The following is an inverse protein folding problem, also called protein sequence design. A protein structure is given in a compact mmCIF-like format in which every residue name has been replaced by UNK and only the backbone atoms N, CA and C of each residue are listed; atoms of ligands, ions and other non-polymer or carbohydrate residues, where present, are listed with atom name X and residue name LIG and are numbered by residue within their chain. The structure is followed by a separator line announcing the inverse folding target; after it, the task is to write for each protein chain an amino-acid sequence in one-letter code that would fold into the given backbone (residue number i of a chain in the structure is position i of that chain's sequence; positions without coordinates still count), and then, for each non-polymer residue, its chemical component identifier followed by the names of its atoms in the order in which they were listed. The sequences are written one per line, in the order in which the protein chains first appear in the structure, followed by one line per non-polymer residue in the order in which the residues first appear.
data_IF_537463575921
#
_entry.id   IF_537463575921
#
_cell.length_a   1.000
_cell.length_b   1.000
_cell.length_c   1.000
_cell.angle_alpha   90.00
_cell.angle_beta   90.00
_cell.angle_gamma   90.00
#
_symmetry.space_group_name_H-M   'P 1'
#
loop_
_entity.id
_entity.type
_entity.pdbx_description
1 polymer ?
2 polymer ?
3 polymer ?
4 branched ?
5 non-polymer ?
6 water ?
#
# COMPACT_ATOMS: atom_id res chain seq x y z
N UNK A 1 -22.89 -0.53 -20.10
CA UNK A 1 -22.63 0.38 -21.21
C UNK A 1 -22.40 1.80 -20.71
N UNK A 2 -23.44 2.62 -20.67
CA UNK A 2 -23.36 3.95 -20.08
C UNK A 2 -24.36 4.00 -18.93
N UNK A 3 -23.86 3.90 -17.70
CA UNK A 3 -24.68 4.08 -16.51
C UNK A 3 -24.81 5.58 -16.25
N UNK A 4 -26.04 6.07 -16.22
CA UNK A 4 -26.30 7.49 -15.99
C UNK A 4 -26.79 7.67 -14.56
N UNK A 5 -26.02 8.39 -13.77
CA UNK A 5 -26.42 8.70 -12.41
C UNK A 5 -26.80 10.15 -12.24
N UNK A 6 -28.02 10.40 -11.76
CA UNK A 6 -28.54 11.74 -11.62
C UNK A 6 -29.12 11.92 -10.21
N UNK A 7 -29.68 13.09 -9.95
CA UNK A 7 -30.30 13.38 -8.67
C UNK A 7 -31.49 14.31 -8.90
N UNK A 8 -32.50 14.16 -8.05
CA UNK A 8 -33.72 14.96 -8.12
C UNK A 8 -33.88 15.69 -6.78
N UNK A 9 -33.83 17.01 -6.81
CA UNK A 9 -33.98 17.84 -5.61
C UNK A 9 -35.43 18.29 -5.52
N UNK A 10 -36.03 18.13 -4.34
CA UNK A 10 -37.40 18.53 -4.13
C UNK A 10 -37.60 19.12 -2.75
N UNK A 11 -38.78 19.70 -2.56
CA UNK A 11 -39.15 20.36 -1.30
C UNK A 11 -40.04 19.49 -0.43
N UNK A 12 -40.41 18.30 -0.88
CA UNK A 12 -41.26 17.41 -0.10
C UNK A 12 -40.38 16.51 0.77
N UNK A 13 -40.98 15.47 1.36
CA UNK A 13 -40.23 14.55 2.19
C UNK A 13 -39.59 13.46 1.34
N UNK A 14 -38.65 12.74 1.95
CA UNK A 14 -37.93 11.70 1.22
C UNK A 14 -38.85 10.56 0.80
N UNK A 15 -39.85 10.23 1.62
CA UNK A 15 -40.79 9.16 1.26
C UNK A 15 -41.83 9.64 0.25
N UNK A 16 -42.28 10.90 0.38
CA UNK A 16 -43.28 11.42 -0.54
C UNK A 16 -42.68 11.73 -1.89
N UNK A 17 -41.48 12.29 -1.93
CA UNK A 17 -40.89 12.62 -3.22
C UNK A 17 -40.57 11.33 -3.96
N UNK A 18 -40.05 10.33 -3.23
CA UNK A 18 -39.76 9.02 -3.81
C UNK A 18 -41.02 8.42 -4.44
N UNK A 19 -42.09 8.28 -3.64
CA UNK A 19 -43.32 7.67 -4.12
C UNK A 19 -43.85 8.41 -5.34
N UNK A 20 -43.68 9.75 -5.37
CA UNK A 20 -44.15 10.51 -6.51
C UNK A 20 -43.33 10.19 -7.76
N UNK A 21 -42.03 9.93 -7.61
CA UNK A 21 -41.19 9.66 -8.78
C UNK A 21 -41.43 8.26 -9.31
N UNK A 22 -41.61 7.27 -8.42
CA UNK A 22 -41.87 5.91 -8.87
C UNK A 22 -43.17 5.82 -9.64
N UNK A 23 -44.16 6.63 -9.29
CA UNK A 23 -45.46 6.59 -9.96
C UNK A 23 -45.43 7.23 -11.34
N UNK A 24 -44.40 8.01 -11.66
CA UNK A 24 -44.19 8.50 -13.01
C UNK A 24 -42.87 8.00 -13.59
N UNK A 25 -42.29 6.98 -12.95
CA UNK A 25 -41.01 6.46 -13.41
C UNK A 25 -41.11 5.88 -14.82
N UNK A 26 -42.25 5.26 -15.14
CA UNK A 26 -42.44 4.72 -16.48
C UNK A 26 -42.72 5.80 -17.52
N UNK A 27 -43.18 6.97 -17.09
CA UNK A 27 -43.35 8.08 -18.04
C UNK A 27 -42.05 8.83 -18.26
N UNK A 28 -41.15 8.83 -17.28
CA UNK A 28 -39.81 9.34 -17.51
C UNK A 28 -38.97 8.35 -18.32
N UNK A 29 -39.18 7.05 -18.08
CA UNK A 29 -38.45 6.03 -18.82
C UNK A 29 -38.83 6.03 -20.29
N UNK A 30 -40.10 6.29 -20.60
CA UNK A 30 -40.53 6.35 -21.99
C UNK A 30 -40.08 7.63 -22.69
N UNK A 31 -39.83 8.70 -21.93
CA UNK A 31 -39.30 9.93 -22.52
C UNK A 31 -37.81 9.79 -22.83
N UNK A 32 -37.07 9.10 -21.96
CA UNK A 32 -35.65 8.88 -22.21
C UNK A 32 -35.42 7.86 -23.33
N UNK A 33 -36.32 6.89 -23.46
CA UNK A 33 -36.19 5.91 -24.54
C UNK A 33 -36.46 6.49 -25.90
N UNK A 34 -37.02 7.70 -25.98
CA UNK A 34 -37.19 8.39 -27.25
C UNK A 34 -35.94 9.16 -27.68
N UNK A 35 -34.94 9.24 -26.81
CA UNK A 35 -33.67 9.88 -27.14
C UNK A 35 -32.48 8.94 -27.14
N UNK A 36 -32.52 7.88 -26.34
CA UNK A 36 -31.41 6.94 -26.21
C UNK A 36 -31.95 5.53 -26.05
N UNK A 37 -31.22 4.52 -26.53
CA UNK A 37 -31.62 3.12 -26.30
C UNK A 37 -31.27 2.71 -24.87
N UNK A 38 -32.28 2.29 -24.11
CA UNK A 38 -32.12 1.94 -22.71
C UNK A 38 -32.19 0.43 -22.53
N UNK A 39 -31.43 -0.07 -21.56
CA UNK A 39 -31.47 -1.48 -21.20
C UNK A 39 -32.69 -1.78 -20.35
N UNK A 40 -33.28 -2.95 -20.56
CA UNK A 40 -34.47 -3.34 -19.82
C UNK A 40 -34.15 -3.52 -18.33
N UNK A 41 -35.00 -2.94 -17.48
CA UNK A 41 -34.83 -3.07 -16.04
C UNK A 41 -33.74 -2.23 -15.44
N UNK A 42 -33.13 -1.34 -16.22
CA UNK A 42 -32.04 -0.51 -15.70
C UNK A 42 -32.53 0.67 -14.89
N UNK A 43 -33.77 1.11 -15.09
CA UNK A 43 -34.28 2.28 -14.40
C UNK A 43 -34.55 1.95 -12.93
N UNK A 44 -33.70 2.45 -12.05
CA UNK A 44 -33.83 2.21 -10.61
C UNK A 44 -33.67 3.55 -9.90
N UNK A 45 -34.68 3.93 -9.11
CA UNK A 45 -34.67 5.16 -8.33
C UNK A 45 -34.63 4.81 -6.86
N UNK A 46 -33.78 5.52 -6.11
CA UNK A 46 -33.61 5.26 -4.69
C UNK A 46 -33.25 6.55 -3.97
N UNK A 47 -33.68 6.66 -2.72
CA UNK A 47 -33.49 7.88 -1.97
C UNK A 47 -32.41 7.82 -0.91
N UNK A 48 -31.40 6.98 -1.12
CA UNK A 48 -30.30 6.86 -0.15
C UNK A 48 -29.05 6.47 -0.91
N UNK A 49 -28.10 7.40 -1.02
CA UNK A 49 -26.79 7.12 -1.60
C UNK A 49 -25.88 6.62 -0.48
N UNK A 50 -25.71 5.31 -0.40
CA UNK A 50 -24.90 4.74 0.67
C UNK A 50 -23.46 5.22 0.57
N UNK A 51 -22.90 5.21 -0.64
CA UNK A 51 -21.55 5.73 -0.89
C UNK A 51 -21.68 6.92 -1.80
N UNK A 52 -21.12 8.05 -1.37
CA UNK A 52 -21.08 9.26 -2.19
C UNK A 52 -19.73 9.92 -2.02
N UNK A 53 -19.06 10.18 -3.14
CA UNK A 53 -17.68 10.63 -3.11
C UNK A 53 -17.38 11.37 -4.40
N UNK A 54 -16.53 12.40 -4.29
CA UNK A 54 -16.15 13.18 -5.47
C UNK A 54 -15.32 12.34 -6.43
N UNK A 55 -14.45 11.47 -5.89
CA UNK A 55 -13.54 10.70 -6.73
C UNK A 55 -14.32 9.73 -7.62
N UNK A 56 -15.28 9.02 -7.03
CA UNK A 56 -16.04 8.00 -7.75
C UNK A 56 -17.45 8.47 -8.11
N UNK A 57 -18.26 8.78 -7.11
CA UNK A 57 -19.63 9.19 -7.32
C UNK A 57 -20.52 8.53 -6.29
N UNK A 58 -21.82 8.54 -6.57
CA UNK A 58 -22.79 7.89 -5.70
C UNK A 58 -23.19 6.54 -6.25
N UNK A 59 -23.53 5.63 -5.34
CA UNK A 59 -23.93 4.29 -5.74
C UNK A 59 -24.55 3.56 -4.58
N UNK A 60 -25.26 2.48 -4.91
CA UNK A 60 -25.91 1.63 -3.92
C UNK A 60 -24.95 0.56 -3.43
N UNK A 61 -25.42 -0.25 -2.49
CA UNK A 61 -24.60 -1.33 -1.95
C UNK A 61 -24.18 -2.30 -3.04
N UNK A 62 -22.95 -2.80 -2.94
CA UNK A 62 -22.34 -3.77 -3.85
C UNK A 62 -22.12 -3.22 -5.25
N UNK A 63 -22.46 -1.96 -5.51
CA UNK A 63 -22.13 -1.35 -6.79
C UNK A 63 -20.62 -1.21 -6.92
N UNK A 64 -20.10 -1.50 -8.12
CA UNK A 64 -18.67 -1.48 -8.37
C UNK A 64 -18.39 -0.69 -9.63
N UNK A 65 -17.59 0.37 -9.49
CA UNK A 65 -17.23 1.25 -10.60
C UNK A 65 -15.74 1.17 -10.86
N UNK A 66 -15.36 0.97 -12.12
CA UNK A 66 -13.97 0.96 -12.54
C UNK A 66 -13.71 2.17 -13.42
N UNK A 67 -12.78 3.02 -12.99
CA UNK A 67 -12.43 4.25 -13.69
C UNK A 67 -10.95 4.23 -14.08
N UNK A 68 -10.57 5.00 -15.08
CA UNK A 68 -9.17 5.00 -15.53
C UNK A 68 -8.26 5.78 -14.57
N UNK A 69 -6.97 5.69 -14.85
CA UNK A 69 -5.97 6.42 -14.07
C UNK A 69 -5.98 7.90 -14.46
N UNK A 70 -4.96 8.63 -14.03
CA UNK A 70 -4.81 10.04 -14.30
C UNK A 70 -3.62 10.26 -15.24
N UNK A 71 -3.13 11.49 -15.31
CA UNK A 71 -2.02 11.82 -16.19
C UNK A 71 -0.72 11.28 -15.63
N UNK A 72 0.13 10.77 -16.53
CA UNK A 72 1.38 10.15 -16.15
C UNK A 72 1.27 8.72 -15.65
N UNK A 73 0.11 8.32 -15.15
CA UNK A 73 -0.10 6.98 -14.64
C UNK A 73 -0.95 6.18 -15.62
N UNK A 74 -0.67 4.88 -15.72
CA UNK A 74 -1.39 3.98 -16.61
C UNK A 74 -1.99 2.84 -15.81
N UNK A 75 -3.25 2.50 -16.12
CA UNK A 75 -3.95 1.43 -15.45
C UNK A 75 -5.40 1.76 -15.21
N UNK A 76 -5.99 1.21 -14.15
CA UNK A 76 -7.38 1.48 -13.81
C UNK A 76 -7.54 1.46 -12.30
N UNK A 77 -8.58 2.15 -11.83
CA UNK A 77 -8.95 2.15 -10.42
C UNK A 77 -10.33 1.50 -10.30
N UNK A 78 -10.42 0.48 -9.45
CA UNK A 78 -11.68 -0.22 -9.21
C UNK A 78 -12.09 -0.05 -7.75
N UNK A 79 -13.39 0.16 -7.54
CA UNK A 79 -13.91 0.31 -6.18
C UNK A 79 -15.34 -0.19 -6.13
N UNK A 80 -15.70 -0.77 -4.99
CA UNK A 80 -17.03 -1.30 -4.74
C UNK A 80 -17.64 -0.59 -3.54
N UNK A 81 -18.90 -0.21 -3.67
CA UNK A 81 -19.60 0.52 -2.62
C UNK A 81 -19.99 -0.44 -1.50
N UNK A 82 -19.41 -0.25 -0.33
CA UNK A 82 -19.72 -1.05 0.84
C UNK A 82 -20.41 -0.17 1.89
N UNK A 83 -20.62 -0.72 3.08
CA UNK A 83 -21.21 0.03 4.17
C UNK A 83 -20.31 1.14 4.68
N UNK A 84 -19.06 1.22 4.20
CA UNK A 84 -18.09 2.17 4.72
C UNK A 84 -17.48 3.03 3.60
N UNK A 85 -18.19 3.20 2.50
CA UNK A 85 -17.69 4.00 1.40
C UNK A 85 -17.22 3.15 0.24
N UNK A 86 -16.48 3.80 -0.67
CA UNK A 86 -15.96 3.14 -1.87
C UNK A 86 -14.62 2.52 -1.53
N UNK A 87 -14.64 1.22 -1.23
CA UNK A 87 -13.40 0.49 -0.96
C UNK A 87 -12.73 0.14 -2.28
N UNK A 88 -11.52 0.67 -2.49
CA UNK A 88 -10.78 0.36 -3.70
C UNK A 88 -10.24 -1.07 -3.61
N UNK A 89 -10.60 -1.90 -4.57
CA UNK A 89 -10.21 -3.31 -4.59
C UNK A 89 -8.99 -3.53 -5.46
N UNK A 90 -9.00 -2.96 -6.67
CA UNK A 90 -7.91 -3.12 -7.62
C UNK A 90 -7.48 -1.75 -8.10
N UNK A 91 -6.26 -1.33 -7.77
CA UNK A 91 -5.69 -0.10 -8.31
C UNK A 91 -4.39 -0.47 -9.01
N UNK A 92 -4.36 -0.27 -10.33
CA UNK A 92 -3.23 -0.69 -11.16
C UNK A 92 -2.52 0.53 -11.76
N UNK A 93 -2.73 1.70 -11.16
CA UNK A 93 -2.15 2.94 -11.64
C UNK A 93 -0.64 2.92 -11.44
N UNK A 94 0.10 2.83 -12.54
CA UNK A 94 1.55 2.80 -12.51
C UNK A 94 2.07 4.01 -13.29
N UNK A 95 3.05 4.69 -12.71
CA UNK A 95 3.69 5.80 -13.39
C UNK A 95 4.30 5.35 -14.72
N UNK A 96 4.16 6.18 -15.75
CA UNK A 96 4.66 5.82 -17.07
C UNK A 96 6.17 5.62 -17.04
N UNK A 97 6.91 6.57 -16.46
CA UNK A 97 8.35 6.46 -16.39
C UNK A 97 8.78 5.22 -15.63
N UNK A 98 8.06 4.88 -14.56
CA UNK A 98 8.33 3.64 -13.83
C UNK A 98 8.07 2.43 -14.71
N UNK A 99 6.92 2.40 -15.40
CA UNK A 99 6.63 1.30 -16.30
C UNK A 99 7.55 1.32 -17.51
N UNK A 100 7.88 2.51 -18.02
CA UNK A 100 8.83 2.60 -19.12
C UNK A 100 10.20 2.07 -18.70
N UNK A 101 10.66 2.42 -17.50
CA UNK A 101 11.91 1.87 -16.98
C UNK A 101 11.80 0.36 -16.77
N UNK A 102 10.65 -0.10 -16.30
CA UNK A 102 10.43 -1.53 -16.14
C UNK A 102 10.56 -2.28 -17.45
N UNK A 103 10.26 -1.62 -18.57
CA UNK A 103 10.26 -2.29 -19.87
C UNK A 103 11.63 -2.27 -20.53
N UNK A 104 12.49 -1.30 -20.20
CA UNK A 104 13.88 -1.38 -20.65
C UNK A 104 14.60 -2.54 -19.97
N UNK A 105 14.20 -2.87 -18.75
CA UNK A 105 14.90 -3.92 -17.99
C UNK A 105 14.73 -5.28 -18.65
N UNK A 106 13.55 -5.54 -19.21
CA UNK A 106 13.29 -6.82 -19.87
C UNK A 106 14.26 -7.08 -21.02
N UNK A 107 14.88 -6.04 -21.57
CA UNK A 107 15.90 -6.20 -22.59
C UNK A 107 17.30 -6.32 -22.01
N UNK A 108 17.45 -6.19 -20.68
CA UNK A 108 18.76 -6.21 -20.05
C UNK A 108 19.02 -7.50 -19.28
N UNK A 109 17.97 -8.19 -18.82
CA UNK A 109 18.13 -9.42 -18.04
C UNK A 109 19.02 -10.43 -18.77
N UNK A 110 18.98 -10.44 -20.10
CA UNK A 110 19.81 -11.34 -20.87
C UNK A 110 21.29 -11.06 -20.73
N UNK A 111 21.72 -9.91 -21.24
CA UNK A 111 23.10 -9.45 -21.10
C UNK A 111 23.07 -8.31 -20.09
N UNK A 112 23.33 -8.62 -18.84
CA UNK A 112 23.33 -7.65 -17.75
C UNK A 112 24.73 -7.58 -17.15
N UNK A 113 25.19 -6.36 -16.87
CA UNK A 113 26.47 -6.14 -16.25
C UNK A 113 26.28 -5.45 -14.89
N UNK A 114 27.33 -5.50 -14.07
CA UNK A 114 27.24 -4.88 -12.75
C UNK A 114 27.11 -3.37 -12.84
N UNK A 115 27.68 -2.75 -13.88
CA UNK A 115 27.51 -1.32 -14.07
C UNK A 115 26.13 -0.99 -14.64
N UNK A 116 25.54 -1.92 -15.40
CA UNK A 116 24.22 -1.67 -15.97
C UNK A 116 23.14 -1.69 -14.90
N UNK A 117 23.24 -2.60 -13.93
CA UNK A 117 22.25 -2.61 -12.87
C UNK A 117 22.37 -1.35 -12.02
N UNK A 118 23.60 -0.90 -11.72
CA UNK A 118 23.78 0.26 -10.85
C UNK A 118 23.18 1.52 -11.47
N UNK A 119 23.33 1.70 -12.79
CA UNK A 119 22.70 2.83 -13.46
C UNK A 119 21.19 2.67 -13.53
N UNK A 120 20.71 1.43 -13.63
CA UNK A 120 19.28 1.18 -13.62
C UNK A 120 18.67 1.53 -12.26
N UNK A 121 19.27 1.03 -11.17
CA UNK A 121 18.79 1.41 -9.84
C UNK A 121 18.82 2.93 -9.67
N UNK A 122 19.86 3.57 -10.19
CA UNK A 122 19.97 5.02 -10.08
C UNK A 122 18.84 5.71 -10.85
N UNK A 123 18.61 5.30 -12.09
CA UNK A 123 17.47 5.82 -12.84
C UNK A 123 16.16 5.56 -12.10
N UNK A 124 16.07 4.43 -11.39
CA UNK A 124 14.88 4.16 -10.57
C UNK A 124 14.81 5.11 -9.38
N UNK A 125 15.95 5.37 -8.74
CA UNK A 125 15.96 6.24 -7.57
C UNK A 125 15.51 7.65 -7.91
N UNK A 126 15.92 8.15 -9.07
CA UNK A 126 15.56 9.51 -9.48
C UNK A 126 14.07 9.60 -9.78
N UNK A 127 13.50 8.55 -10.38
CA UNK A 127 12.10 8.58 -10.77
C UNK A 127 11.21 8.65 -9.54
N UNK A 128 11.56 7.89 -8.49
CA UNK A 128 10.76 7.89 -7.28
C UNK A 128 10.99 9.16 -6.48
N UNK A 129 12.23 9.67 -6.49
CA UNK A 129 12.52 10.90 -5.78
C UNK A 129 11.77 12.08 -6.39
N UNK A 130 11.68 12.11 -7.73
CA UNK A 130 11.01 13.23 -8.39
C UNK A 130 9.49 13.12 -8.27
N UNK A 131 8.95 11.90 -8.36
CA UNK A 131 7.51 11.66 -8.24
C UNK A 131 7.29 10.77 -7.03
N UNK A 132 7.10 11.34 -5.83
CA UNK A 132 7.08 10.54 -4.60
C UNK A 132 5.73 9.94 -4.24
N UNK A 133 4.72 10.05 -5.09
CA UNK A 133 3.40 9.52 -4.77
C UNK A 133 3.44 7.99 -4.82
N UNK A 134 3.40 7.37 -3.64
CA UNK A 134 3.39 5.91 -3.50
C UNK A 134 1.98 5.38 -3.68
N UNK A 135 1.54 5.33 -4.93
CA UNK A 135 0.27 4.69 -5.24
C UNK A 135 0.44 3.17 -5.23
N UNK A 136 -0.69 2.46 -5.12
CA UNK A 136 -0.65 1.00 -5.00
C UNK A 136 0.02 0.39 -6.23
N UNK A 137 -0.28 0.93 -7.41
CA UNK A 137 0.37 0.45 -8.62
C UNK A 137 1.88 0.68 -8.61
N UNK A 138 2.30 1.82 -8.08
CA UNK A 138 3.74 2.06 -7.91
C UNK A 138 4.35 1.08 -6.93
N UNK A 139 3.71 0.93 -5.75
CA UNK A 139 4.23 0.03 -4.72
C UNK A 139 4.42 -1.39 -5.26
N UNK A 140 3.44 -1.89 -6.01
CA UNK A 140 3.57 -3.22 -6.59
C UNK A 140 4.71 -3.27 -7.60
N UNK A 141 4.91 -2.19 -8.36
CA UNK A 141 5.94 -2.19 -9.39
C UNK A 141 7.33 -2.08 -8.78
N UNK A 142 7.53 -1.13 -7.87
CA UNK A 142 8.85 -0.95 -7.26
C UNK A 142 9.28 -2.23 -6.57
N UNK A 143 8.38 -2.85 -5.82
CA UNK A 143 8.68 -4.14 -5.19
C UNK A 143 9.05 -5.17 -6.24
N UNK A 144 8.33 -5.17 -7.37
CA UNK A 144 8.63 -6.12 -8.44
C UNK A 144 9.99 -5.82 -9.07
N UNK A 145 10.21 -4.58 -9.49
CA UNK A 145 11.47 -4.22 -10.14
C UNK A 145 12.66 -4.52 -9.24
N UNK A 146 12.58 -4.09 -7.98
CA UNK A 146 13.68 -4.34 -7.06
C UNK A 146 13.94 -5.84 -6.88
N UNK A 147 12.87 -6.64 -6.87
CA UNK A 147 13.04 -8.09 -6.75
C UNK A 147 13.62 -8.69 -8.03
N UNK A 148 13.29 -8.12 -9.20
CA UNK A 148 13.94 -8.59 -10.44
C UNK A 148 15.40 -8.21 -10.46
N UNK A 149 15.76 -7.08 -9.84
CA UNK A 149 17.17 -6.70 -9.72
C UNK A 149 17.88 -7.59 -8.71
N UNK A 150 17.26 -7.79 -7.55
CA UNK A 150 17.87 -8.64 -6.52
C UNK A 150 18.10 -10.05 -7.05
N UNK A 151 17.07 -10.65 -7.64
CA UNK A 151 17.22 -12.00 -8.19
C UNK A 151 18.23 -12.04 -9.32
N UNK A 152 18.33 -10.96 -10.10
CA UNK A 152 19.32 -10.92 -11.18
C UNK A 152 20.74 -10.74 -10.62
N UNK A 153 20.90 -9.88 -9.62
CA UNK A 153 22.22 -9.66 -9.04
C UNK A 153 22.69 -10.87 -8.24
N UNK A 154 21.76 -11.57 -7.59
CA UNK A 154 22.13 -12.80 -6.88
C UNK A 154 22.50 -13.90 -7.87
N UNK A 155 21.67 -14.11 -8.89
CA UNK A 155 21.94 -15.15 -9.88
C UNK A 155 23.11 -14.80 -10.79
N UNK A 156 23.69 -13.62 -10.67
CA UNK A 156 24.88 -13.23 -11.41
C UNK A 156 26.06 -12.94 -10.52
N UNK A 157 25.88 -12.95 -9.20
CA UNK A 157 26.92 -12.60 -8.23
C UNK A 157 27.50 -11.22 -8.52
N UNK A 158 26.62 -10.28 -8.88
CA UNK A 158 27.02 -8.89 -8.98
C UNK A 158 27.31 -8.33 -7.59
N UNK A 159 28.05 -7.23 -7.55
CA UNK A 159 28.38 -6.55 -6.30
C UNK A 159 27.65 -5.21 -6.25
N UNK A 160 26.88 -5.00 -5.20
CA UNK A 160 26.18 -3.74 -5.00
C UNK A 160 27.19 -2.71 -4.47
N UNK A 161 27.44 -1.68 -5.27
CA UNK A 161 28.35 -0.62 -4.85
C UNK A 161 27.74 0.17 -3.70
N UNK A 162 28.53 1.07 -3.14
CA UNK A 162 28.05 1.84 -2.00
C UNK A 162 27.13 2.98 -2.45
N UNK A 163 27.28 3.45 -3.68
CA UNK A 163 26.33 4.40 -4.23
C UNK A 163 25.02 3.71 -4.65
N UNK A 164 25.11 2.44 -5.04
CA UNK A 164 23.89 1.71 -5.42
C UNK A 164 23.08 1.33 -4.20
N UNK A 165 23.75 0.94 -3.10
CA UNK A 165 23.03 0.62 -1.87
C UNK A 165 22.38 1.86 -1.28
N UNK A 166 22.94 3.04 -1.52
CA UNK A 166 22.30 4.27 -1.10
C UNK A 166 21.02 4.53 -1.89
N UNK A 167 21.03 4.22 -3.18
CA UNK A 167 19.84 4.40 -4.00
C UNK A 167 18.73 3.45 -3.59
N UNK A 168 19.08 2.19 -3.30
CA UNK A 168 18.08 1.24 -2.83
C UNK A 168 17.44 1.72 -1.53
N UNK A 169 18.26 2.25 -0.63
CA UNK A 169 17.74 2.77 0.64
C UNK A 169 16.84 3.97 0.40
N UNK A 170 17.24 4.86 -0.52
CA UNK A 170 16.40 6.01 -0.86
C UNK A 170 15.05 5.55 -1.41
N UNK A 171 15.07 4.57 -2.31
CA UNK A 171 13.83 4.00 -2.82
C UNK A 171 13.00 3.43 -1.66
N UNK A 172 13.65 2.66 -0.78
CA UNK A 172 12.95 2.06 0.35
C UNK A 172 12.31 3.13 1.22
N UNK A 173 13.06 4.19 1.54
CA UNK A 173 12.54 5.25 2.40
C UNK A 173 11.29 5.90 1.79
N UNK A 174 11.28 6.05 0.46
CA UNK A 174 10.14 6.68 -0.19
C UNK A 174 8.90 5.81 -0.09
N UNK A 175 9.03 4.52 -0.42
CA UNK A 175 7.88 3.62 -0.38
C UNK A 175 7.56 3.16 1.03
N UNK A 176 8.43 3.41 2.00
CA UNK A 176 8.18 3.10 3.40
C UNK A 176 7.68 4.32 4.17
N UNK A 177 7.21 5.34 3.46
CA UNK A 177 6.62 6.51 4.11
C UNK A 177 5.39 6.10 4.91
N UNK A 178 5.17 6.78 6.04
CA UNK A 178 4.02 6.44 6.87
C UNK A 178 2.69 6.77 6.20
N UNK A 179 2.70 7.59 5.15
CA UNK A 179 1.49 7.89 4.40
C UNK A 179 1.19 6.86 3.32
N UNK A 180 1.97 5.79 3.23
CA UNK A 180 1.77 4.75 2.24
C UNK A 180 1.09 3.50 2.80
N UNK A 181 0.82 3.48 4.11
CA UNK A 181 0.32 2.25 4.74
C UNK A 181 -1.07 1.91 4.22
N UNK A 182 -1.94 2.90 4.08
CA UNK A 182 -3.28 2.65 3.56
C UNK A 182 -3.21 2.04 2.17
N UNK A 183 -2.39 2.61 1.29
CA UNK A 183 -2.20 2.03 -0.03
C UNK A 183 -1.45 0.70 0.05
N UNK A 184 -0.55 0.56 1.02
CA UNK A 184 0.07 -0.74 1.25
C UNK A 184 -0.97 -1.78 1.67
N UNK A 185 -1.96 -1.36 2.45
CA UNK A 185 -3.02 -2.27 2.87
C UNK A 185 -3.84 -2.73 1.66
N UNK A 186 -4.05 -1.85 0.69
CA UNK A 186 -4.79 -2.24 -0.51
C UNK A 186 -3.98 -3.22 -1.34
N UNK A 187 -2.66 -3.01 -1.41
CA UNK A 187 -1.83 -3.90 -2.21
C UNK A 187 -1.82 -5.32 -1.64
N UNK A 188 -1.76 -5.43 -0.31
CA UNK A 188 -1.74 -6.76 0.32
C UNK A 188 -3.06 -7.50 0.13
N UNK A 189 -4.15 -6.79 -0.15
CA UNK A 189 -5.41 -7.47 -0.45
C UNK A 189 -5.32 -8.29 -1.73
N UNK A 190 -4.45 -7.88 -2.66
CA UNK A 190 -4.22 -8.60 -3.90
C UNK A 190 -2.92 -9.40 -3.83
N UNK A 191 -1.79 -8.73 -3.64
CA UNK A 191 -0.48 -9.37 -3.49
C UNK A 191 -0.15 -9.41 -2.00
N UNK A 192 -0.60 -10.46 -1.33
CA UNK A 192 -0.40 -10.61 0.10
C UNK A 192 1.06 -10.79 0.51
N UNK A 193 1.98 -10.85 -0.46
CA UNK A 193 3.39 -11.10 -0.19
C UNK A 193 4.28 -9.92 -0.59
N UNK A 194 3.71 -8.83 -1.09
CA UNK A 194 4.53 -7.73 -1.61
C UNK A 194 5.36 -7.07 -0.52
N UNK A 195 4.78 -6.92 0.68
CA UNK A 195 5.54 -6.33 1.79
C UNK A 195 6.67 -7.27 2.22
N UNK A 196 6.40 -8.57 2.28
CA UNK A 196 7.44 -9.53 2.61
C UNK A 196 8.50 -9.60 1.52
N UNK A 197 8.09 -9.46 0.26
CA UNK A 197 9.03 -9.49 -0.84
C UNK A 197 9.97 -8.29 -0.80
N UNK A 198 9.44 -7.11 -0.47
CA UNK A 198 10.28 -5.93 -0.29
C UNK A 198 11.31 -6.16 0.81
N UNK A 199 10.88 -6.73 1.93
CA UNK A 199 11.80 -7.00 3.03
C UNK A 199 12.83 -8.06 2.63
N UNK A 200 12.41 -9.08 1.88
CA UNK A 200 13.34 -10.10 1.43
C UNK A 200 14.30 -9.55 0.37
N UNK A 201 13.82 -8.65 -0.49
CA UNK A 201 14.68 -8.05 -1.50
C UNK A 201 15.73 -7.15 -0.84
N UNK A 202 15.31 -6.30 0.10
CA UNK A 202 16.26 -5.47 0.83
C UNK A 202 17.33 -6.32 1.50
N UNK A 203 16.92 -7.44 2.10
CA UNK A 203 17.86 -8.30 2.81
C UNK A 203 18.80 -9.00 1.84
N UNK A 204 18.28 -9.46 0.70
CA UNK A 204 19.11 -10.15 -0.28
C UNK A 204 20.11 -9.19 -0.92
N UNK A 205 19.69 -7.96 -1.21
CA UNK A 205 20.60 -6.99 -1.82
C UNK A 205 21.69 -6.60 -0.84
N UNK A 206 21.36 -6.51 0.45
CA UNK A 206 22.34 -6.09 1.45
C UNK A 206 23.49 -7.09 1.55
N UNK A 207 23.24 -8.37 1.26
CA UNK A 207 24.30 -9.37 1.33
C UNK A 207 25.32 -9.20 0.20
N UNK A 208 25.00 -8.42 -0.82
CA UNK A 208 25.87 -8.30 -1.98
C UNK A 208 26.81 -7.10 -1.89
N UNK A 209 26.68 -6.26 -0.87
CA UNK A 209 27.61 -5.17 -0.64
C UNK A 209 28.89 -5.76 -0.06
N UNK A 210 30.02 -5.66 -0.75
CA UNK A 210 31.24 -6.34 -0.31
C UNK A 210 31.85 -5.67 0.90
N UNK A 211 32.76 -6.35 1.61
CA UNK A 211 33.44 -5.70 2.74
C UNK A 211 34.25 -4.49 2.33
N UNK A 212 34.66 -4.40 1.06
CA UNK A 212 35.47 -3.27 0.62
C UNK A 212 34.68 -1.96 0.61
N UNK A 213 33.36 -2.05 0.48
CA UNK A 213 32.51 -0.87 0.43
C UNK A 213 31.95 -0.48 1.80
N UNK A 214 32.46 -1.09 2.87
CA UNK A 214 32.00 -0.86 4.24
C UNK A 214 33.14 -0.28 5.07
N UNK A 215 32.83 0.40 6.20
CA UNK A 215 31.52 0.63 6.81
C UNK A 215 30.61 1.59 6.04
N UNK A 216 29.29 1.47 6.24
CA UNK A 216 28.31 2.25 5.49
C UNK A 216 27.08 2.44 6.36
N UNK A 217 26.59 3.68 6.42
CA UNK A 217 25.46 4.02 7.29
C UNK A 217 24.51 4.94 6.52
N UNK A 218 23.28 4.50 6.33
CA UNK A 218 22.23 5.29 5.69
C UNK A 218 21.06 5.40 6.67
N UNK A 219 21.05 6.48 7.45
CA UNK A 219 19.98 6.73 8.42
C UNK A 219 18.99 7.72 7.79
N UNK A 220 17.87 7.20 7.31
CA UNK A 220 16.83 8.00 6.70
C UNK A 220 15.70 8.24 7.70
N UNK A 221 14.53 8.64 7.20
CA UNK A 221 13.40 8.98 8.11
C UNK A 221 12.56 7.73 8.43
N UNK A 222 12.43 6.83 7.46
CA UNK A 222 11.58 5.65 7.65
C UNK A 222 12.36 4.34 7.63
N UNK A 223 13.65 4.38 7.39
CA UNK A 223 14.48 3.17 7.35
C UNK A 223 15.91 3.55 7.71
N UNK A 224 16.51 2.77 8.60
CA UNK A 224 17.93 2.89 8.90
C UNK A 224 18.66 1.69 8.33
N UNK A 225 19.92 1.90 7.95
CA UNK A 225 20.72 0.85 7.32
C UNK A 225 22.17 1.06 7.71
N UNK A 226 22.74 0.07 8.38
CA UNK A 226 24.14 0.13 8.82
C UNK A 226 24.84 -1.16 8.44
N UNK A 227 26.00 -1.02 7.81
CA UNK A 227 26.81 -2.17 7.47
C UNK A 227 28.28 -1.94 7.78
N UNK A 228 28.92 -2.93 8.41
CA UNK A 228 30.31 -2.79 8.80
C UNK A 228 31.10 -4.00 8.32
N UNK A 229 32.40 -3.85 8.07
CA UNK A 229 33.24 -5.03 7.85
C UNK A 229 33.64 -5.65 9.18
N UNK A 230 34.08 -6.90 9.11
CA UNK A 230 34.47 -7.65 10.29
C UNK A 230 35.99 -7.76 10.33
N UNK A 231 36.56 -7.50 11.51
CA UNK A 231 37.98 -7.69 11.76
C UNK A 231 38.12 -8.46 13.06
N UNK A 232 39.34 -8.62 13.56
CA UNK A 232 39.51 -9.24 14.87
C UNK A 232 38.85 -8.46 16.00
N UNK A 233 38.29 -7.28 15.72
CA UNK A 233 37.59 -6.49 16.75
C UNK A 233 36.32 -7.17 17.22
N UNK A 234 35.61 -7.87 16.34
CA UNK A 234 34.36 -8.51 16.73
C UNK A 234 34.58 -9.65 17.72
N UNK A 235 35.76 -10.27 17.71
CA UNK A 235 36.10 -11.28 18.72
C UNK A 235 36.20 -10.70 20.12
N UNK A 236 36.05 -9.39 20.28
CA UNK A 236 36.36 -8.71 21.53
C UNK A 236 35.16 -7.98 22.13
N UNK A 237 34.50 -7.13 21.35
CA UNK A 237 33.35 -6.39 21.85
C UNK A 237 32.03 -7.09 21.58
N UNK A 238 31.95 -7.84 20.49
CA UNK A 238 30.66 -8.31 20.00
C UNK A 238 30.05 -7.29 19.06
N UNK A 239 28.86 -7.60 18.58
CA UNK A 239 28.15 -6.74 17.65
C UNK A 239 27.06 -5.96 18.37
N UNK A 240 27.04 -4.65 18.19
CA UNK A 240 26.01 -3.78 18.72
C UNK A 240 25.45 -2.91 17.60
N UNK A 241 24.14 -2.71 17.61
CA UNK A 241 23.46 -1.93 16.58
C UNK A 241 22.28 -1.20 17.23
N UNK A 242 22.33 0.12 17.23
CA UNK A 242 21.31 0.93 17.89
C UNK A 242 20.64 1.86 16.90
N UNK A 243 19.37 2.16 17.16
CA UNK A 243 18.59 3.07 16.33
C UNK A 243 17.78 3.99 17.22
N UNK A 244 17.54 5.21 16.73
CA UNK A 244 16.69 6.19 17.39
C UNK A 244 15.82 6.84 16.33
N UNK A 245 14.57 6.39 16.24
CA UNK A 245 13.62 6.92 15.29
C UNK A 245 12.55 7.72 16.04
N UNK A 246 12.31 8.94 15.58
CA UNK A 246 11.34 9.85 16.22
C UNK A 246 10.14 10.06 15.29
N UNK A 247 9.08 9.27 15.42
CA UNK A 247 7.87 9.53 14.63
C UNK A 247 7.13 10.75 15.15
N UNK A 248 6.21 11.24 14.32
CA UNK A 248 5.51 12.48 14.66
C UNK A 248 4.47 12.29 15.75
N UNK A 249 3.91 11.08 15.87
CA UNK A 249 2.84 10.85 16.83
C UNK A 249 3.34 10.50 18.23
N UNK A 250 4.65 10.48 18.46
CA UNK A 250 5.22 10.27 19.79
C UNK A 250 6.33 11.28 20.02
N UNK A 251 6.26 11.98 21.15
CA UNK A 251 7.38 12.83 21.56
C UNK A 251 8.57 12.01 22.03
N UNK A 252 8.35 10.75 22.40
CA UNK A 252 9.44 9.86 22.82
C UNK A 252 9.98 9.15 21.59
N UNK A 253 11.30 8.98 21.48
CA UNK A 253 11.86 8.25 20.33
C UNK A 253 11.69 6.76 20.50
N UNK A 254 11.42 6.08 19.39
CA UNK A 254 11.26 4.63 19.37
C UNK A 254 12.64 4.02 19.13
N UNK A 255 13.20 3.39 20.17
CA UNK A 255 14.56 2.87 20.11
C UNK A 255 14.57 1.37 19.86
N UNK A 256 15.68 0.90 19.31
CA UNK A 256 15.89 -0.50 19.05
C UNK A 256 17.36 -0.83 19.11
N UNK A 257 17.67 -2.06 19.52
CA UNK A 257 19.06 -2.46 19.71
C UNK A 257 19.22 -3.95 19.46
N UNK A 258 20.31 -4.31 18.80
CA UNK A 258 20.72 -5.69 18.61
C UNK A 258 22.04 -5.89 19.32
N UNK A 259 22.09 -6.87 20.23
CA UNK A 259 23.30 -7.19 20.98
C UNK A 259 23.69 -8.63 20.68
N UNK A 260 24.89 -8.80 20.12
CA UNK A 260 25.46 -10.11 19.87
C UNK A 260 26.75 -10.18 20.68
N UNK A 261 26.78 -11.07 21.66
CA UNK A 261 27.95 -11.20 22.51
C UNK A 261 29.18 -11.62 21.73
N UNK A 262 30.34 -11.28 22.28
CA UNK A 262 31.61 -11.66 21.65
C UNK A 262 31.83 -13.17 21.62
N UNK A 263 31.06 -13.94 22.37
CA UNK A 263 31.19 -15.39 22.34
C UNK A 263 30.62 -16.00 21.07
N UNK A 264 29.66 -15.33 20.44
CA UNK A 264 29.05 -15.87 19.23
C UNK A 264 29.96 -15.76 18.02
N UNK A 265 31.00 -14.94 18.10
CA UNK A 265 31.97 -14.79 17.03
C UNK A 265 33.16 -15.75 17.19
N UNK A 266 33.02 -16.81 18.00
CA UNK A 266 34.15 -17.68 18.26
C UNK A 266 34.61 -18.41 17.01
N UNK A 267 33.67 -18.85 16.17
CA UNK A 267 34.03 -19.48 14.91
C UNK A 267 34.69 -18.45 13.98
N UNK A 268 35.15 -18.93 12.82
CA UNK A 268 35.80 -18.06 11.86
C UNK A 268 34.88 -16.90 11.49
N UNK A 269 35.38 -15.69 11.69
CA UNK A 269 34.57 -14.50 11.48
C UNK A 269 34.11 -14.44 10.03
N UNK A 270 32.85 -14.13 9.77
CA UNK A 270 32.36 -13.96 8.39
C UNK A 270 33.01 -12.78 7.66
N UNK A 271 32.22 -11.98 6.97
CA UNK A 271 32.78 -10.91 6.16
C UNK A 271 32.13 -9.56 6.45
N UNK A 272 30.80 -9.53 6.51
CA UNK A 272 30.05 -8.30 6.74
C UNK A 272 28.87 -8.60 7.66
N UNK A 273 28.55 -7.63 8.52
CA UNK A 273 27.39 -7.71 9.40
C UNK A 273 26.49 -6.54 9.02
N UNK A 274 25.43 -6.83 8.26
CA UNK A 274 24.48 -5.82 7.80
C UNK A 274 23.28 -5.82 8.73
N UNK A 275 22.92 -4.65 9.25
CA UNK A 275 21.72 -4.49 10.05
C UNK A 275 20.91 -3.32 9.51
N UNK A 276 19.60 -3.36 9.78
CA UNK A 276 18.69 -2.35 9.28
C UNK A 276 17.41 -2.41 10.10
N UNK A 277 16.69 -1.29 10.14
CA UNK A 277 15.47 -1.20 10.92
C UNK A 277 14.52 -0.20 10.29
N UNK A 278 13.24 -0.31 10.66
CA UNK A 278 12.18 0.54 10.13
C UNK A 278 10.96 0.40 11.02
N UNK A 279 10.12 1.43 11.01
CA UNK A 279 8.88 1.44 11.76
C UNK A 279 7.66 1.16 10.89
N UNK A 280 7.66 1.63 9.65
CA UNK A 280 6.52 1.40 8.76
C UNK A 280 6.35 -0.08 8.43
N UNK A 281 7.45 -0.84 8.40
CA UNK A 281 7.36 -2.28 8.15
C UNK A 281 6.43 -2.97 9.14
N UNK A 282 6.38 -2.48 10.39
CA UNK A 282 5.50 -3.08 11.37
C UNK A 282 4.03 -2.95 10.99
N UNK A 283 3.68 -1.93 10.22
CA UNK A 283 2.29 -1.72 9.85
C UNK A 283 1.93 -2.38 8.52
N UNK A 284 2.91 -2.73 7.70
CA UNK A 284 2.64 -3.34 6.40
C UNK A 284 2.96 -4.83 6.37
N UNK A 285 3.60 -5.37 7.40
CA UNK A 285 3.78 -6.82 7.50
C UNK A 285 2.53 -7.42 8.12
N UNK A 286 1.75 -8.21 7.38
CA UNK A 286 0.42 -8.60 7.88
C UNK A 286 0.50 -9.52 9.10
N UNK A 287 -0.40 -9.27 10.04
CA UNK A 287 -0.55 -10.06 11.25
C UNK A 287 -1.89 -10.81 11.15
N UNK A 288 -1.95 -11.97 11.80
CA UNK A 288 -3.18 -12.76 11.81
C UNK A 288 -4.36 -11.94 12.30
N UNK A 289 -5.45 -11.97 11.51
CA UNK A 289 -6.64 -11.20 11.85
C UNK A 289 -7.43 -11.83 12.98
N UNK A 290 -7.35 -13.15 13.13
CA UNK A 290 -8.08 -13.82 14.20
C UNK A 290 -7.57 -13.41 15.58
N UNK A 291 -6.30 -13.03 15.67
CA UNK A 291 -5.75 -12.54 16.92
C UNK A 291 -5.80 -11.03 17.00
N UNK A 292 -5.99 -10.52 18.21
CA UNK A 292 -6.04 -9.09 18.46
C UNK A 292 -4.65 -8.49 18.67
N UNK A 293 -3.60 -9.23 18.37
CA UNK A 293 -2.24 -8.72 18.54
C UNK A 293 -1.90 -7.75 17.42
N UNK A 294 -0.75 -7.08 17.58
CA UNK A 294 -0.29 -6.12 16.59
C UNK A 294 1.19 -5.85 16.83
N UNK A 295 1.88 -5.43 15.77
CA UNK A 295 3.30 -5.08 15.86
C UNK A 295 3.42 -3.78 16.66
N UNK A 296 4.01 -3.85 17.84
CA UNK A 296 4.19 -2.70 18.71
C UNK A 296 5.66 -2.40 18.92
N UNK A 297 6.44 -2.48 17.85
CA UNK A 297 7.85 -2.21 17.91
C UNK A 297 8.47 -2.09 16.54
N UNK A 298 9.69 -1.56 16.48
CA UNK A 298 10.36 -1.41 15.19
C UNK A 298 10.77 -2.78 14.64
N UNK A 299 10.52 -2.98 13.36
CA UNK A 299 10.99 -4.19 12.70
C UNK A 299 12.51 -4.08 12.53
N UNK A 300 13.23 -5.01 13.14
CA UNK A 300 14.69 -4.98 13.17
C UNK A 300 15.21 -6.18 12.41
N UNK A 301 16.17 -5.94 11.51
CA UNK A 301 16.79 -7.00 10.71
C UNK A 301 18.30 -6.97 10.92
N UNK A 302 18.91 -8.15 10.75
CA UNK A 302 20.36 -8.29 10.84
C UNK A 302 20.77 -9.50 10.03
N UNK A 303 21.71 -9.32 9.11
CA UNK A 303 22.10 -10.35 8.16
C UNK A 303 23.60 -10.57 8.26
N UNK A 304 23.99 -11.84 8.37
CA UNK A 304 25.38 -12.25 8.36
C UNK A 304 25.52 -13.42 7.40
N UNK A 305 26.38 -13.27 6.39
CA UNK A 305 26.51 -14.28 5.35
C UNK A 305 27.26 -15.50 5.87
N UNK A 306 26.73 -16.70 5.58
CA UNK A 306 27.40 -17.96 5.87
C UNK A 306 27.78 -18.08 7.34
N UNK A 307 26.92 -17.59 8.24
CA UNK A 307 27.20 -17.63 9.66
C UNK A 307 25.91 -17.88 10.43
N UNK A 308 25.97 -18.85 11.34
CA UNK A 308 24.85 -19.17 12.22
C UNK A 308 25.12 -18.63 13.61
N UNK A 309 24.17 -17.86 14.13
CA UNK A 309 24.28 -17.27 15.47
C UNK A 309 23.24 -17.95 16.36
N UNK A 310 23.66 -18.40 17.54
CA UNK A 310 22.80 -19.16 18.43
C UNK A 310 22.20 -18.31 19.55
N UNK A 311 22.59 -17.05 19.68
CA UNK A 311 22.06 -16.21 20.76
C UNK A 311 22.20 -14.75 20.33
N UNK A 312 21.07 -14.06 20.22
CA UNK A 312 21.04 -12.63 19.88
C UNK A 312 20.04 -11.95 20.80
N UNK A 313 20.45 -10.83 21.39
CA UNK A 313 19.59 -10.05 22.26
C UNK A 313 19.02 -8.87 21.49
N UNK A 314 17.71 -8.66 21.61
CA UNK A 314 17.02 -7.61 20.88
C UNK A 314 16.20 -6.78 21.85
N UNK A 315 16.32 -5.46 21.74
CA UNK A 315 15.64 -4.52 22.63
C UNK A 315 14.69 -3.67 21.80
N UNK A 316 13.40 -3.76 22.09
CA UNK A 316 12.36 -3.09 21.31
C UNK A 316 11.62 -2.10 22.20
N UNK A 317 11.49 -0.86 21.74
CA UNK A 317 10.63 0.11 22.40
C UNK A 317 9.18 -0.12 22.02
N UNK A 318 8.28 0.13 22.97
CA UNK A 318 6.86 0.02 22.70
C UNK A 318 6.36 1.34 22.09
N UNK A 319 5.74 1.25 20.92
CA UNK A 319 5.22 2.43 20.26
C UNK A 319 3.92 2.88 20.92
N UNK A 320 2.96 1.97 21.03
CA UNK A 320 1.65 2.28 21.58
C UNK A 320 1.50 1.73 22.99
N UNK A 321 0.60 2.33 23.75
CA UNK A 321 0.39 1.99 25.15
C UNK A 321 -0.89 1.17 25.31
N UNK A 322 -1.20 0.84 26.56
CA UNK A 322 -2.35 0.03 26.96
C UNK A 322 -2.32 -1.36 26.37
N UNK A 323 -1.18 -1.80 25.85
CA UNK A 323 -1.01 -3.14 25.31
C UNK A 323 -0.20 -3.99 26.28
N UNK A 324 -0.55 -5.26 26.38
CA UNK A 324 0.10 -6.18 27.30
C UNK A 324 0.54 -7.43 26.54
N UNK A 325 1.14 -8.37 27.27
CA UNK A 325 1.59 -9.65 26.77
C UNK A 325 2.54 -9.49 25.57
N UNK A 326 3.78 -9.04 25.80
CA UNK A 326 4.73 -8.96 24.70
C UNK A 326 5.06 -10.33 24.14
N UNK A 327 5.21 -10.40 22.81
CA UNK A 327 5.43 -11.66 22.11
C UNK A 327 6.56 -11.47 21.11
N UNK A 328 7.75 -11.97 21.46
CA UNK A 328 8.91 -11.87 20.59
C UNK A 328 8.73 -12.75 19.37
N UNK A 329 8.75 -12.12 18.18
CA UNK A 329 8.47 -12.82 16.93
C UNK A 329 9.47 -12.36 15.87
N UNK A 330 9.66 -13.22 14.87
CA UNK A 330 10.42 -12.90 13.68
C UNK A 330 9.55 -13.13 12.45
N UNK A 331 9.85 -12.43 11.37
CA UNK A 331 9.06 -12.54 10.16
C UNK A 331 9.51 -13.77 9.38
N UNK A 332 8.61 -14.75 9.25
CA UNK A 332 8.88 -15.98 8.52
C UNK A 332 8.52 -15.76 7.05
N UNK A 333 9.53 -15.74 6.19
CA UNK A 333 9.28 -15.57 4.76
C UNK A 333 8.62 -16.79 4.14
N UNK A 334 8.94 -17.98 4.63
CA UNK A 334 8.42 -19.21 4.03
C UNK A 334 6.92 -19.31 4.22
N UNK A 335 6.44 -19.08 5.45
CA UNK A 335 5.02 -19.18 5.74
C UNK A 335 4.30 -17.83 5.67
N UNK A 336 5.04 -16.73 5.47
CA UNK A 336 4.45 -15.41 5.27
C UNK A 336 3.63 -14.98 6.49
N UNK A 337 4.25 -15.03 7.65
CA UNK A 337 3.58 -14.71 8.91
C UNK A 337 4.63 -14.51 9.98
N UNK A 338 4.23 -13.81 11.05
CA UNK A 338 5.08 -13.68 12.22
C UNK A 338 5.17 -15.03 12.92
N UNK A 339 6.37 -15.35 13.41
CA UNK A 339 6.62 -16.63 14.06
C UNK A 339 7.50 -16.42 15.29
N UNK A 340 7.25 -17.21 16.32
CA UNK A 340 7.97 -17.09 17.59
C UNK A 340 8.88 -18.27 17.89
N UNK A 341 9.12 -19.15 16.91
CA UNK A 341 9.98 -20.30 17.13
C UNK A 341 11.43 -19.82 17.29
N UNK A 342 11.99 -20.00 18.48
CA UNK A 342 13.35 -19.62 18.76
C UNK A 342 13.50 -18.32 19.54
N UNK A 343 12.46 -17.50 19.60
CA UNK A 343 12.50 -16.21 20.26
C UNK A 343 11.65 -16.25 21.53
N UNK A 344 12.23 -15.84 22.65
CA UNK A 344 11.55 -15.85 23.93
C UNK A 344 11.72 -14.51 24.62
N UNK A 345 10.76 -14.18 25.48
CA UNK A 345 10.77 -12.91 26.20
C UNK A 345 11.71 -13.00 27.39
N UNK A 346 12.53 -11.96 27.58
CA UNK A 346 13.49 -11.93 28.68
C UNK A 346 12.92 -11.07 29.80
N UNK A 347 12.59 -9.81 29.50
CA UNK A 347 12.12 -8.88 30.51
C UNK A 347 11.41 -7.72 29.83
N UNK A 348 10.37 -7.22 30.46
CA UNK A 348 9.58 -6.09 29.94
C UNK A 348 9.65 -4.94 30.92
N UNK A 349 10.29 -3.85 30.49
CA UNK A 349 10.31 -2.60 31.23
C UNK A 349 9.08 -1.77 30.84
N UNK A 350 8.75 -0.79 31.68
CA UNK A 350 7.69 0.17 31.35
C UNK A 350 7.90 0.82 29.98
N UNK A 351 9.11 0.78 29.44
CA UNK A 351 9.42 1.46 28.19
C UNK A 351 9.82 0.52 27.06
N UNK A 352 10.69 -0.46 27.30
CA UNK A 352 11.17 -1.34 26.24
C UNK A 352 10.96 -2.80 26.62
N UNK A 353 10.88 -3.64 25.60
CA UNK A 353 10.73 -5.08 25.74
C UNK A 353 12.01 -5.75 25.29
N UNK A 354 12.53 -6.67 26.09
CA UNK A 354 13.78 -7.37 25.81
C UNK A 354 13.48 -8.78 25.31
N UNK A 355 14.09 -9.15 24.18
CA UNK A 355 13.91 -10.46 23.59
C UNK A 355 15.26 -11.15 23.43
N UNK A 356 15.20 -12.47 23.24
CA UNK A 356 16.41 -13.27 23.03
C UNK A 356 16.05 -14.41 22.09
N UNK A 357 16.64 -14.39 20.90
CA UNK A 357 16.37 -15.39 19.87
C UNK A 357 17.57 -16.32 19.71
N UNK A 358 17.28 -17.56 19.35
CA UNK A 358 18.31 -18.57 19.11
C UNK A 358 18.70 -18.66 17.65
N UNK A 359 18.35 -17.67 16.84
CA UNK A 359 18.67 -17.66 15.42
C UNK A 359 18.76 -16.23 14.93
N UNK A 360 19.57 -16.01 13.90
CA UNK A 360 19.70 -14.70 13.29
C UNK A 360 19.65 -14.81 11.78
N UNK B 1 17.22 -13.02 11.07
CA UNK B 1 16.17 -12.69 10.12
C UNK B 1 15.70 -11.26 10.32
N UNK B 2 14.39 -11.11 10.57
CA UNK B 2 13.78 -9.81 10.83
C UNK B 2 12.88 -9.95 12.04
N UNK B 3 13.17 -9.20 13.10
CA UNK B 3 12.56 -9.40 14.41
C UNK B 3 11.71 -8.21 14.81
N UNK B 4 10.73 -8.48 15.68
CA UNK B 4 9.87 -7.46 16.28
C UNK B 4 9.10 -8.11 17.42
N UNK B 5 8.13 -7.40 17.98
CA UNK B 5 7.28 -7.91 19.05
C UNK B 5 5.82 -7.68 18.71
N UNK B 6 4.96 -8.54 19.24
CA UNK B 6 3.52 -8.40 19.11
C UNK B 6 2.92 -8.22 20.50
N UNK B 7 1.94 -7.32 20.61
CA UNK B 7 1.31 -7.01 21.88
C UNK B 7 -0.21 -7.02 21.71
N UNK B 8 -0.89 -7.47 22.76
CA UNK B 8 -2.34 -7.59 22.75
C UNK B 8 -2.95 -6.72 23.84
N UNK B 9 -4.17 -6.22 23.64
CA UNK B 9 -4.81 -5.41 24.67
C UNK B 9 -5.33 -6.26 25.82
N UNK B 10 -5.34 -5.66 27.01
CA UNK B 10 -5.82 -6.36 28.20
C UNK B 10 -7.31 -6.65 28.07
N UNK B 11 -7.68 -7.91 28.32
CA UNK B 11 -9.06 -8.37 28.29
C UNK B 11 -9.45 -8.79 29.70
N UNK B 12 -10.45 -8.17 30.31
CA UNK B 12 -10.85 -8.55 31.68
C UNK B 12 -11.43 -9.97 31.73
N UNK B 13 -11.68 -10.42 32.95
CA UNK B 13 -12.24 -11.75 33.22
C UNK B 13 -11.39 -12.86 32.62
N UNK C 1 -34.21 17.88 0.25
CA UNK C 1 -34.55 16.51 -0.09
C UNK C 1 -33.95 16.13 -1.44
N UNK C 2 -33.15 15.06 -1.44
CA UNK C 2 -32.44 14.61 -2.64
C UNK C 2 -32.68 13.14 -2.86
N UNK C 3 -33.09 12.79 -4.07
CA UNK C 3 -33.36 11.41 -4.45
C UNK C 3 -32.46 11.07 -5.64
N UNK C 4 -31.93 9.85 -5.65
CA UNK C 4 -31.02 9.38 -6.69
C UNK C 4 -31.73 8.43 -7.64
N UNK C 5 -31.21 8.36 -8.87
CA UNK C 5 -31.72 7.44 -9.86
C UNK C 5 -30.65 7.13 -10.89
N UNK C 6 -30.65 5.90 -11.39
CA UNK C 6 -29.67 5.46 -12.38
C UNK C 6 -30.35 4.65 -13.47
N UNK C 7 -29.71 4.61 -14.63
CA UNK C 7 -30.17 3.78 -15.73
C UNK C 7 -29.00 3.55 -16.68
N UNK C 8 -29.13 2.49 -17.48
CA UNK C 8 -28.09 2.06 -18.41
C UNK C 8 -28.52 2.38 -19.84
N UNK C 9 -27.66 3.08 -20.57
CA UNK C 9 -27.90 3.40 -21.98
C UNK C 9 -27.04 2.48 -22.83
N UNK C 10 -27.68 1.72 -23.73
CA UNK C 10 -26.99 0.74 -24.56
C UNK C 10 -26.20 1.43 -25.66
N UNK C 11 -25.07 2.02 -25.29
CA UNK C 11 -24.15 2.62 -26.24
C UNK C 11 -22.72 2.30 -25.77
N UNK C 12 -21.73 2.91 -26.43
CA UNK C 12 -20.33 2.71 -26.06
C UNK C 12 -19.88 3.85 -25.16
N UNK C 13 -19.30 3.50 -24.01
CA UNK C 13 -18.80 4.50 -23.09
C UNK C 13 -17.55 5.18 -23.64
N UNK C 14 -17.37 6.43 -23.26
CA UNK C 14 -16.24 7.24 -23.72
C UNK C 14 -15.72 8.05 -22.53
N UNK C 15 -14.39 8.15 -22.43
CA UNK C 15 -13.78 8.89 -21.33
C UNK C 15 -14.16 10.37 -21.32
N UNK C 16 -14.76 10.88 -22.39
CA UNK C 16 -15.27 12.25 -22.40
C UNK C 16 -16.51 12.39 -21.52
N UNK C 17 -17.19 11.28 -21.22
CA UNK C 17 -18.29 11.30 -20.25
C UNK C 17 -17.80 11.53 -18.83
N UNK C 18 -16.51 11.38 -18.58
CA UNK C 18 -15.91 11.68 -17.28
C UNK C 18 -15.42 13.12 -17.17
N UNK C 19 -15.66 13.93 -18.20
CA UNK C 19 -15.26 15.34 -18.22
C UNK C 19 -16.52 16.17 -18.42
N UNK C 20 -16.96 16.85 -17.35
CA UNK C 20 -18.18 17.65 -17.42
C UNK C 20 -18.06 18.79 -18.42
N UNK C 21 -16.85 19.22 -18.77
CA UNK C 21 -16.66 20.27 -19.75
C UNK C 21 -16.71 19.77 -21.19
N UNK C 22 -16.79 18.46 -21.40
CA UNK C 22 -16.80 17.91 -22.74
C UNK C 22 -18.16 18.08 -23.39
N UNK C 23 -18.15 18.28 -24.72
CA UNK C 23 -19.39 18.39 -25.45
C UNK C 23 -20.18 17.08 -25.43
N UNK C 24 -19.49 15.96 -25.26
CA UNK C 24 -20.18 14.68 -25.18
C UNK C 24 -20.92 14.55 -23.84
N UNK C 25 -20.31 15.04 -22.76
CA UNK C 25 -21.01 15.10 -21.48
C UNK C 25 -22.19 16.06 -21.56
N UNK C 26 -22.00 17.21 -22.23
CA UNK C 26 -23.06 18.20 -22.31
C UNK C 26 -24.23 17.72 -23.16
N UNK C 27 -23.96 16.89 -24.17
CA UNK C 27 -25.04 16.38 -25.01
C UNK C 27 -25.92 15.41 -24.24
N UNK C 28 -25.31 14.52 -23.46
CA UNK C 28 -26.07 13.52 -22.71
C UNK C 28 -26.73 14.11 -21.48
N UNK C 29 -26.01 14.99 -20.76
CA UNK C 29 -26.58 15.59 -19.55
C UNK C 29 -27.80 16.44 -19.90
N UNK C 30 -27.68 17.28 -20.94
CA UNK C 30 -28.82 18.08 -21.36
C UNK C 30 -29.96 17.20 -21.88
N UNK C 31 -29.62 16.18 -22.67
CA UNK C 31 -30.66 15.31 -23.20
C UNK C 31 -31.44 14.59 -22.12
N UNK C 32 -30.74 14.14 -21.07
CA UNK C 32 -31.42 13.43 -19.99
C UNK C 32 -32.17 14.40 -19.07
N UNK C 33 -31.54 15.53 -18.74
CA UNK C 33 -32.18 16.46 -17.81
C UNK C 33 -33.44 17.08 -18.40
N UNK C 34 -33.48 17.29 -19.72
CA UNK C 34 -34.65 17.88 -20.33
C UNK C 34 -35.84 16.91 -20.27
N UNK C 35 -35.61 15.64 -20.57
CA UNK C 35 -36.71 14.67 -20.58
C UNK C 35 -37.16 14.36 -19.16
N UNK C 36 -36.23 14.26 -18.21
CA UNK C 36 -36.61 14.02 -16.82
C UNK C 36 -37.33 15.23 -16.23
N UNK C 37 -36.95 16.44 -16.65
CA UNK C 37 -37.63 17.65 -16.17
C UNK C 37 -39.05 17.70 -16.68
N UNK C 38 -39.29 17.30 -17.94
CA UNK C 38 -40.64 17.32 -18.47
C UNK C 38 -41.52 16.27 -17.80
N UNK C 39 -40.92 15.20 -17.28
CA UNK C 39 -41.67 14.14 -16.63
C UNK C 39 -41.89 14.38 -15.14
N UNK C 40 -40.96 15.10 -14.49
CA UNK C 40 -41.03 15.32 -13.05
C UNK C 40 -41.54 16.72 -12.69
N UNK C 41 -41.95 17.52 -13.68
CA UNK C 41 -42.34 18.91 -13.40
C UNK C 41 -43.68 19.00 -12.69
N UNK C 42 -44.61 18.09 -12.98
CA UNK C 42 -45.93 18.13 -12.36
C UNK C 42 -45.94 17.54 -10.96
N UNK C 43 -44.82 16.97 -10.52
CA UNK C 43 -44.72 16.47 -9.15
C UNK C 43 -44.73 17.64 -8.19
N UNK C 44 -45.56 17.54 -7.15
CA UNK C 44 -45.59 18.58 -6.13
C UNK C 44 -44.28 18.58 -5.35
N UNK C 45 -43.76 19.78 -5.09
CA UNK C 45 -42.50 19.93 -4.41
C UNK C 45 -41.27 19.75 -5.28
N UNK C 46 -41.43 19.46 -6.57
CA UNK C 46 -40.28 19.30 -7.45
C UNK C 46 -39.55 20.63 -7.62
N UNK C 47 -38.22 20.55 -7.64
CA UNK C 47 -37.39 21.74 -7.79
C UNK C 47 -36.44 21.63 -8.97
N UNK C 48 -35.57 20.62 -9.00
CA UNK C 48 -34.62 20.49 -10.09
C UNK C 48 -34.14 19.05 -10.18
N UNK C 49 -33.72 18.66 -11.38
CA UNK C 49 -33.08 17.38 -11.62
C UNK C 49 -31.78 17.64 -12.36
N UNK C 50 -30.71 16.93 -11.98
CA UNK C 50 -29.40 17.17 -12.55
C UNK C 50 -28.65 15.86 -12.72
N UNK C 51 -28.08 15.65 -13.91
CA UNK C 51 -27.18 14.52 -14.14
C UNK C 51 -25.81 14.87 -13.57
N UNK C 52 -25.29 14.01 -12.71
CA UNK C 52 -24.04 14.28 -12.01
C UNK C 52 -22.92 13.29 -12.32
N UNK C 53 -23.21 12.17 -12.97
CA UNK C 53 -22.18 11.17 -13.21
C UNK C 53 -22.58 10.26 -14.38
N UNK C 54 -21.57 9.70 -15.04
CA UNK C 54 -21.72 8.78 -16.16
C UNK C 54 -20.69 7.67 -16.01
N UNK C 55 -21.17 6.43 -16.04
CA UNK C 55 -20.25 5.30 -15.79
C UNK C 55 -20.32 4.27 -16.92
N UNK C 56 -19.34 3.36 -16.96
CA UNK C 56 -19.24 2.29 -17.95
C UNK C 56 -20.00 1.03 -17.52
N UNK C 57 -20.78 1.10 -16.45
CA UNK C 57 -21.50 -0.07 -15.96
C UNK C 57 -22.42 -0.71 -16.98
#
# INVERSE_FOLDING_TARGET
SIVAGYEVVGSSSASELLSAIEHVAEKAKTALHKLFPLEDGSFRVFGKAQCNDIVFGFGSKDDEYTLPCSSGYRGNITAKCESSGWQVIRETCVLSLLEELNKNFSMIVGNATEAAVSSFVQNLSVIIRQNPSTTVGNLASVVSILSNISSLSLASHFRVSNSTMEDVISIADNILNSASVTNWTVLLREEKYASSRLLETLENISTLVPPTALPLNFSRKFIDWKGIPVNKSQLKRGYSYQIKMCPQNTSIPIRGRVLIGSDQFQRSLPETIISMASLTLGNILPVSKNGNAQVNGPVISTVIQNYSINEVFLFFSKIESNLSQPHCVFWDFSHLQWNDAGCHLVNETQDIVTCQCTHL
TSFSILMSPFVPSTHHHHHHA
TKIWGTFKINERFTNDLLNSSSAIYSKYANGIEIQLKKAYERIQGFESVQVTQFRNG
#
